data_IF_948954659833
#
_entry.id   IF_948954659833
#
_cell.length_a   1.000
_cell.length_b   1.000
_cell.length_c   1.000
_cell.angle_alpha   90.00
_cell.angle_beta   90.00
_cell.angle_gamma   90.00
#
_symmetry.space_group_name_H-M   'P 1'
#
loop_
_entity.id
_entity.type
_entity.pdbx_description
1 polymer ?
#
# COMPACT_ATOMS: atom_id res chain seq x y z
N UNK A 1 8.74 -6.30 6.19
CA UNK A 1 9.19 -6.91 5.23
C UNK A 1 8.48 -8.38 5.49
N UNK A 2 8.64 -8.59 6.94
CA UNK A 2 8.02 -10.66 6.56
C UNK A 2 6.59 -10.81 6.40
N UNK A 3 5.85 -9.83 7.05
CA UNK A 3 4.12 -10.48 6.66
C UNK A 3 3.67 -9.94 4.86
N UNK A 4 4.46 -9.40 4.34
CA UNK A 4 4.66 -8.61 3.07
C UNK A 4 5.16 -10.00 1.91
N UNK A 5 5.80 -11.72 2.33
CA UNK A 5 6.45 -12.05 1.92
C UNK A 5 5.72 -13.24 1.94
N UNK A 6 4.83 -13.46 3.53
CA UNK A 6 4.00 -14.45 3.81
C UNK A 6 2.82 -14.20 3.03
N UNK A 7 1.89 -13.09 2.73
CA UNK A 7 0.88 -12.85 1.55
C UNK A 7 1.28 -12.62 0.11
N UNK A 8 2.21 -13.04 -0.04
CA UNK A 8 2.91 -12.90 -1.30
C UNK A 8 2.71 -14.71 -2.07
N UNK A 9 1.37 -14.80 -3.14
CA UNK A 9 1.57 -16.57 -3.30
C UNK A 9 2.28 -16.40 -4.36
N UNK A 10 3.04 -17.91 -4.25
CA UNK A 10 3.85 -18.06 -5.33
C UNK A 10 3.49 -17.93 -7.18
N UNK A 11 2.22 -18.31 -7.43
CA UNK A 11 1.57 -17.77 -8.94
C UNK A 11 1.62 -16.66 -8.38
N UNK A 12 1.71 -15.51 -7.51
CA UNK A 12 1.51 -14.05 -8.38
C UNK A 12 2.87 -13.80 -8.48
N UNK A 13 3.85 -14.73 -8.73
CA UNK A 13 5.13 -14.16 -9.19
C UNK A 13 5.33 -14.07 -10.76
N UNK A 14 5.71 -12.65 -10.76
CA UNK A 14 5.92 -12.03 -12.47
C UNK A 14 7.11 -12.07 -12.39
N UNK A 15 7.48 -12.66 -14.10
CA UNK A 15 8.69 -12.20 -14.78
C UNK A 15 9.76 -12.69 -14.44
N UNK A 16 11.01 -11.84 -14.74
CA UNK A 16 12.47 -12.32 -14.13
C UNK A 16 12.23 -11.08 -13.59
N UNK A 17 13.79 -11.51 -12.56
CA UNK A 17 14.08 -10.76 -11.61
C UNK A 17 15.28 -9.74 -12.10
N UNK A 18 14.54 -8.42 -11.94
CA UNK A 18 15.77 -7.20 -12.12
C UNK A 18 16.61 -7.45 -11.18
N UNK A 19 17.70 -7.70 -11.33
CA UNK A 19 18.95 -7.95 -10.06
C UNK A 19 19.77 -6.83 -10.26
N UNK A 20 19.42 -5.89 -10.97
CA UNK A 20 20.08 -3.84 -10.47
C UNK A 20 18.94 -3.53 -9.34
N UNK A 21 17.83 -3.64 -9.92
CA UNK A 21 16.81 -2.97 -9.12
C UNK A 21 16.69 -3.97 -7.99
N UNK A 22 16.64 -4.73 -8.10
CA UNK A 22 16.47 -5.95 -6.17
C UNK A 22 18.10 -5.65 -5.45
N UNK A 23 19.06 -5.40 -6.00
CA UNK A 23 20.02 -5.05 -4.92
C UNK A 23 19.75 -3.47 -4.67
N UNK A 24 19.60 -2.73 -5.40
CA UNK A 24 19.65 -1.01 -4.84
C UNK A 24 18.50 -1.06 -3.90
N UNK A 25 17.39 -2.08 -4.10
CA UNK A 25 16.35 -2.19 -2.77
C UNK A 25 16.80 -2.71 -1.37
N UNK A 26 17.88 -3.18 -1.55
CA UNK A 26 18.03 -4.74 -0.81
C UNK A 26 19.44 -3.57 0.35
N UNK A 27 20.48 -2.77 -0.77
CA UNK A 27 21.02 -1.77 -0.12
C UNK A 27 19.99 -0.91 0.72
N UNK A 28 19.32 -0.11 0.62
CA UNK A 28 18.56 0.83 1.12
C UNK A 28 17.37 0.38 2.50
N UNK A 29 17.46 -1.14 2.82
CA UNK A 29 17.00 -1.86 3.70
C UNK A 29 17.46 -1.30 4.48
N UNK A 30 16.81 -0.99 6.06
CA UNK A 30 17.32 -1.28 7.52
C UNK A 30 17.54 -2.34 7.88
N UNK A 31 18.36 -2.16 9.18
CA UNK A 31 19.18 -4.07 9.74
C UNK A 31 17.69 -5.20 9.86
N UNK A 32 16.83 -4.79 10.41
CA UNK A 32 15.53 -5.09 10.66
C UNK A 32 14.61 -5.95 9.72
N UNK A 33 14.82 -4.97 8.56
CA UNK A 33 14.36 -6.23 6.60
C UNK A 33 15.67 -6.90 6.69
N UNK A 34 16.92 -6.75 6.66
CA UNK A 34 18.27 -6.77 6.39
C UNK A 34 18.06 -8.48 7.15
N UNK A 35 17.86 -8.73 8.18
CA UNK A 35 17.62 -9.87 9.38
C UNK A 35 16.44 -10.65 8.42
N UNK A 36 15.54 -10.07 8.10
CA UNK A 36 14.38 -11.05 7.43
C UNK A 36 14.66 -11.49 6.15
N UNK A 37 15.53 -10.90 5.42
CA UNK A 37 15.96 -11.21 3.92
C UNK A 37 16.58 -12.37 4.59
N UNK A 38 17.86 -12.53 5.82
CA UNK A 38 18.29 -14.03 5.78
C UNK A 38 17.27 -15.21 6.28
N UNK A 39 16.45 -14.65 7.47
CA UNK A 39 15.27 -15.61 8.10
C UNK A 39 14.56 -16.29 6.24
N UNK A 40 14.54 -15.84 5.74
CA UNK A 40 13.74 -16.35 4.40
C UNK A 40 14.24 -17.24 3.36
N UNK A 41 16.15 -16.95 3.87
CA UNK A 41 16.88 -17.84 3.09
C UNK A 41 17.78 -17.34 1.97
N UNK A 42 17.28 -16.31 1.83
CA UNK A 42 18.28 -15.15 0.73
C UNK A 42 19.76 -14.46 0.85
N UNK A 43 20.15 -14.61 0.43
CA UNK A 43 21.98 -14.17 0.75
C UNK A 43 22.22 -13.08 -0.13
N UNK A 44 22.74 -12.06 0.50
CA UNK A 44 22.90 -10.62 0.00
C UNK A 44 23.78 -11.09 -1.22
N UNK A 45 25.18 -11.70 -0.64
CA UNK A 45 26.04 -11.90 -2.01
C UNK A 45 25.78 -12.48 -3.40
N UNK A 46 24.43 -13.29 -3.00
CA UNK A 46 24.09 -14.16 -4.05
C UNK A 46 23.29 -12.98 -5.35
N UNK A 47 22.54 -11.98 -4.45
CA UNK A 47 22.05 -10.95 -5.24
C UNK A 47 22.86 -9.62 -5.93
N UNK A 48 24.00 -9.73 -5.08
CA UNK A 48 25.60 -8.85 -5.60
C UNK A 48 26.03 -9.69 -6.73
N UNK A 49 26.50 -11.08 -6.69
CA UNK A 49 26.76 -11.70 -7.61
C UNK A 49 25.76 -11.82 -9.39
N UNK A 50 24.48 -12.09 -8.70
CA UNK A 50 23.65 -11.74 -9.68
C UNK A 50 23.30 -10.57 -10.64
N UNK A 51 23.66 -9.90 -9.98
CA UNK A 51 23.52 -8.05 -10.26
C UNK A 51 24.93 -7.81 -11.10
N UNK A 52 26.13 -8.27 -10.83
CA UNK A 52 27.36 -8.78 -11.63
C UNK A 52 27.04 -9.20 -13.51
N UNK A 53 25.94 -9.70 -13.44
CA UNK A 53 25.45 -10.90 -14.31
C UNK A 53 25.84 -12.43 -14.46
N UNK A 54 26.00 -13.00 -13.18
CA UNK A 54 25.71 -13.94 -12.64
C UNK A 54 24.26 -14.19 -13.55
N UNK A 55 24.05 -16.06 -13.61
CA UNK A 55 22.81 -16.09 -14.15
C UNK A 55 22.15 -17.36 -12.80
N UNK A 56 21.14 -17.24 -12.61
CA UNK A 56 20.21 -18.62 -11.92
C UNK A 56 20.19 -19.95 -12.40
N UNK A 57 20.34 -21.14 -11.92
CA UNK A 57 20.41 -22.19 -12.92
C UNK A 57 18.80 -22.54 -12.33
N UNK A 58 18.26 -23.38 -12.54
CA UNK A 58 16.66 -23.70 -12.55
C UNK A 58 16.90 -25.21 -12.77
N UNK A 59 18.09 -26.22 -13.09
CA UNK A 59 18.30 -27.34 -13.51
C UNK A 59 17.72 -28.22 -12.36
N UNK A 60 18.10 -28.28 -11.10
CA UNK A 60 17.47 -29.37 -9.94
C UNK A 60 16.54 -28.49 -9.28
N UNK A 61 15.92 -29.43 -8.59
CA UNK A 61 14.57 -29.24 -7.60
C UNK A 61 14.74 -27.74 -6.69
N UNK A 62 16.11 -27.94 -5.94
CA UNK A 62 16.55 -27.04 -5.24
C UNK A 62 16.87 -25.80 -5.77
N UNK A 63 17.60 -26.12 -6.92
CA UNK A 63 17.78 -24.48 -7.60
C UNK A 63 16.54 -23.61 -8.09
N UNK A 64 15.50 -24.55 -8.16
CA UNK A 64 13.97 -23.78 -8.35
C UNK A 64 13.41 -23.21 -7.01
N UNK A 65 13.40 -24.70 -6.28
CA UNK A 65 12.99 -24.02 -4.75
C UNK A 65 14.19 -22.10 -4.55
N UNK A 66 15.31 -22.13 -4.63
CA UNK A 66 15.65 -21.09 -4.77
C UNK A 66 15.24 -20.45 -5.40
N UNK A 67 15.40 -20.04 -6.37
CA UNK A 67 14.97 -19.34 -7.15
C UNK A 67 13.70 -18.53 -7.18
N UNK A 68 12.51 -19.39 -6.63
CA UNK A 68 11.24 -19.48 -6.21
C UNK A 68 11.19 -18.39 -5.27
N UNK A 69 12.11 -18.35 -4.06
CA UNK A 69 12.16 -17.95 -2.40
C UNK A 69 12.89 -16.33 -3.35
N UNK A 70 14.01 -16.06 -4.27
CA UNK A 70 14.45 -14.84 -4.60
C UNK A 70 13.45 -14.36 -5.28
N UNK A 71 12.52 -14.68 -6.24
CA UNK A 71 11.59 -14.16 -6.96
C UNK A 71 10.19 -13.81 -5.78
N UNK A 72 10.09 -14.56 -4.82
CA UNK A 72 8.93 -13.68 -4.24
C UNK A 72 9.48 -12.68 -3.40
N UNK A 73 10.28 -12.84 -2.60
CA UNK A 73 10.81 -11.96 -2.23
C UNK A 73 10.98 -10.51 -2.72
N UNK A 74 11.57 -10.52 -4.21
CA UNK A 74 11.26 -9.35 -5.08
C UNK A 74 9.73 -9.01 -5.02
N UNK A 75 9.36 -10.10 -5.38
CA UNK A 75 7.79 -9.71 -5.59
C UNK A 75 6.87 -8.87 -4.47
N UNK A 76 7.19 -8.98 -3.24
CA UNK A 76 7.21 -8.80 -1.94
C UNK A 76 7.73 -7.11 -1.56
N UNK A 77 8.83 -7.06 -2.28
CA UNK A 77 9.34 -5.42 -2.20
C UNK A 77 8.52 -4.23 -3.15
N UNK A 78 7.65 -5.13 -4.36
CA UNK A 78 6.83 -4.47 -5.22
C UNK A 78 5.59 -3.98 -4.17
N UNK A 79 5.35 -5.39 -3.21
CA UNK A 79 3.80 -4.98 -2.49
C UNK A 79 4.65 -3.95 -1.23
N UNK A 80 5.97 -3.85 -0.54
CA UNK A 80 5.99 -2.83 -0.03
C UNK A 80 6.12 -1.46 -0.13
N UNK A 81 6.78 -1.49 -1.42
CA UNK A 81 6.18 0.21 -1.97
C UNK A 81 4.67 0.41 -2.17
N UNK A 82 4.21 -0.21 -2.89
CA UNK A 82 2.07 0.48 -2.80
C UNK A 82 1.62 0.36 -1.17
N UNK A 83 2.42 -0.39 -0.34
CA UNK A 83 1.90 -0.56 1.50
C UNK A 83 2.51 0.79 1.64
N UNK A 84 3.11 2.08 0.96
CA UNK A 84 4.26 2.97 1.47
C UNK A 84 3.81 3.71 0.57
N UNK A 85 2.56 3.74 0.14
CA UNK A 85 2.17 5.22 -0.45
C UNK A 85 2.40 5.40 -1.86
N UNK A 86 3.54 4.68 -2.87
CA UNK A 86 3.98 4.59 -4.17
C UNK A 86 2.91 4.42 -4.85
N UNK A 87 2.20 4.80 -6.01
CA UNK A 87 1.17 4.93 -6.55
C UNK A 87 1.58 3.94 -7.43
N UNK A 88 0.63 2.84 -7.93
CA UNK A 88 0.56 1.58 -9.26
C UNK A 88 1.88 2.52 -10.28
N UNK A 89 1.51 3.21 -10.75
CA UNK A 89 2.63 3.70 -12.27
C UNK A 89 4.21 4.36 -11.65
N UNK A 90 4.20 4.77 -10.63
CA UNK A 90 5.34 4.53 -10.38
C UNK A 90 6.27 3.22 -9.50
N UNK A 91 5.27 2.51 -9.46
CA UNK A 91 5.93 0.99 -8.89
C UNK A 91 6.25 0.49 -10.35
N UNK A 92 5.35 0.65 -10.90
CA UNK A 92 5.38 -0.46 -12.51
C UNK A 92 6.82 0.43 -13.35
N UNK A 93 6.57 2.11 -13.71
CA UNK A 93 7.95 2.18 -14.03
C UNK A 93 9.56 1.90 -13.11
N UNK A 94 9.63 1.80 -11.78
CA UNK A 94 10.56 1.65 -10.69
C UNK A 94 10.78 0.24 -11.36
N UNK A 95 9.77 -0.97 -11.26
CA UNK A 95 10.45 -2.48 -11.42
C UNK A 95 10.22 -2.93 -12.85
N UNK A 96 10.02 -1.63 -13.60
CA UNK A 96 10.29 -2.14 -15.47
C UNK A 96 8.60 -3.12 -16.05
N UNK A 97 8.26 -2.92 -14.98
CA UNK A 97 6.86 -4.02 -15.40
C UNK A 97 5.51 -2.97 -15.74
N UNK A 98 4.64 -3.60 -16.69
CA UNK A 98 3.48 -3.37 -16.97
C UNK A 98 2.60 -2.53 -15.74
N UNK A 99 1.96 -1.79 -16.05
CA UNK A 99 0.78 -0.82 -14.91
C UNK A 99 0.29 -2.37 -14.52
N UNK A 100 -0.62 -2.78 -16.12
CA UNK A 100 -1.87 -3.98 -15.65
C UNK A 100 -1.09 -4.87 -14.14
N UNK A 101 -0.30 -5.11 -14.56
CA UNK A 101 0.90 -6.32 -13.62
C UNK A 101 0.80 -6.17 -12.25
N UNK A 102 1.27 -4.82 -12.10
CA UNK A 102 0.86 -4.59 -10.31
C UNK A 102 -0.17 -4.27 -9.79
N UNK A 103 -1.22 -3.88 -10.46
CA UNK A 103 -2.43 -3.63 -10.45
C UNK A 103 -3.06 -5.31 -10.10
N UNK A 104 -3.07 -6.33 -10.94
CA UNK A 104 -3.42 -7.57 -11.11
C UNK A 104 -2.43 -8.24 -9.60
N UNK A 105 -1.06 -7.98 -9.47
CA UNK A 105 -0.29 -7.93 -8.28
C UNK A 105 -1.35 -7.84 -7.11
N UNK A 106 -1.36 -6.25 -6.62
CA UNK A 106 -2.24 -5.82 -5.67
C UNK A 106 -3.07 -6.51 -5.42
N UNK A 107 -4.06 -6.85 -6.47
CA UNK A 107 -5.42 -7.23 -6.20
C UNK A 107 -5.24 -8.80 -5.92
N UNK A 108 -5.03 -9.69 -6.47
CA UNK A 108 -4.08 -10.81 -6.40
C UNK A 108 -3.42 -11.18 -4.85
N UNK A 109 -2.93 -11.06 -4.47
CA UNK A 109 -2.36 -10.70 -2.87
C UNK A 109 -3.56 -10.31 -1.93
N UNK A 110 -4.26 -9.19 -2.37
CA UNK A 110 -5.07 -8.82 -1.05
C UNK A 110 -6.33 -9.95 -1.12
N UNK A 111 -6.28 -10.59 -1.56
CA UNK A 111 -7.62 -11.80 -2.17
C UNK A 111 -6.32 -12.96 -0.97
N UNK A 112 -5.51 -12.99 -1.44
CA UNK A 112 -4.91 -14.58 -0.54
C UNK A 112 -5.12 -13.68 0.41
N UNK A 113 -4.31 -12.46 0.99
CA UNK A 113 -4.64 -12.26 2.51
C UNK A 113 -5.50 -12.87 2.89
N UNK A 114 -6.63 -12.16 2.70
CA UNK A 114 -8.06 -12.51 3.24
C UNK A 114 -8.32 -14.26 3.63
N UNK A 115 -7.92 -15.03 2.49
CA UNK A 115 -7.70 -16.06 2.81
C UNK A 115 -6.83 -16.75 4.09
N UNK A 116 -5.58 -15.90 4.16
CA UNK A 116 -4.72 -16.40 5.16
C UNK A 116 -5.58 -16.24 6.74
N UNK A 117 -5.77 -14.48 6.36
CA UNK A 117 -6.46 -13.69 7.48
C UNK A 117 -7.81 -15.60 8.08
N UNK A 118 -8.87 -15.35 7.52
CA UNK A 118 -9.96 -16.58 8.09
C UNK A 118 -8.99 -17.79 8.25
N UNK A 119 -8.07 -18.57 7.61
CA UNK A 119 -6.86 -19.75 7.87
C UNK A 119 -6.79 -19.32 9.39
N UNK A 120 -5.88 -18.19 9.75
CA UNK A 120 -4.96 -18.20 11.22
C UNK A 120 -6.59 -18.12 12.32
N UNK A 121 -7.59 -16.78 11.47
CA UNK A 121 -8.42 -16.98 13.00
C UNK A 121 -9.26 -19.06 12.98
N UNK A 122 -9.61 -19.22 12.21
CA UNK A 122 -9.92 -20.85 12.46
C UNK A 122 -8.65 -21.80 13.26
N UNK A 123 -7.45 -21.43 13.02
CA UNK A 123 -6.10 -22.20 14.09
C UNK A 123 -6.18 -21.12 14.97
N UNK A 124 -7.08 -20.19 15.46
CA UNK A 124 -6.60 -19.94 16.92
C UNK A 124 -5.51 -18.87 16.70
N UNK A 125 -4.89 -18.53 15.39
CA UNK A 125 -3.47 -17.53 15.85
C UNK A 125 -4.15 -15.91 15.75
N UNK A 126 -4.38 -15.69 16.70
CA UNK A 126 -5.69 -14.26 16.45
C UNK A 126 -4.79 -13.04 16.27
N UNK A 127 -3.39 -13.18 16.64
CA UNK A 127 -1.84 -12.38 16.93
C UNK A 127 -2.05 -12.28 15.58
N UNK A 128 -1.35 -13.31 14.72
CA UNK A 128 -1.51 -13.21 13.35
C UNK A 128 -2.50 -13.16 12.34
N UNK A 129 -3.12 -13.13 12.34
CA UNK A 129 -4.53 -13.15 12.06
C UNK A 129 -4.97 -11.55 11.86
N UNK A 130 -4.66 -10.77 12.91
CA UNK A 130 -4.77 -9.19 13.07
C UNK A 130 -3.36 -8.35 12.64
N UNK A 131 -2.71 -8.66 12.56
CA UNK A 131 -1.14 -8.26 11.43
C UNK A 131 -1.19 -8.30 10.40
N UNK A 132 -2.32 -9.60 9.85
CA UNK A 132 -2.21 -10.02 8.19
C UNK A 132 -2.99 -8.92 7.27
N UNK A 133 -4.51 -8.97 8.40
CA UNK A 133 -5.17 -7.88 8.44
C UNK A 133 -5.00 -6.53 8.46
N UNK A 134 -4.44 -6.03 8.95
CA UNK A 134 -3.78 -4.69 9.07
C UNK A 134 -2.72 -4.17 7.72
N UNK A 135 -2.07 -5.38 7.45
CA UNK A 135 -1.15 -5.15 6.10
C UNK A 135 -2.43 -5.21 5.33
N UNK A 136 -3.28 -6.13 5.06
CA UNK A 136 -4.27 -6.33 3.86
C UNK A 136 -4.82 -5.03 3.61
N UNK A 137 -5.28 -4.37 4.68
CA UNK A 137 -5.82 -2.97 4.40
C UNK A 137 -5.00 -1.85 4.07
N UNK A 138 -3.71 -2.04 4.52
CA UNK A 138 -2.42 -0.91 3.80
C UNK A 138 -2.29 -1.04 2.34
N UNK A 139 -2.27 -2.84 2.33
CA UNK A 139 -2.61 -3.22 0.72
C UNK A 139 -3.61 -2.35 -0.15
N UNK A 140 -4.89 -2.72 0.27
CA UNK A 140 -5.75 -2.46 -0.63
C UNK A 140 -6.03 -0.79 -0.34
N UNK A 141 -5.93 0.07 0.37
CA UNK A 141 -5.78 1.34 0.38
C UNK A 141 -4.35 1.91 -0.23
N UNK A 142 -3.45 1.74 -0.66
CA UNK A 142 -1.63 1.57 -0.64
C UNK A 142 -1.25 2.80 -0.25
N UNK A 143 -1.25 2.84 0.93
CA UNK A 143 -1.34 3.57 2.34
C UNK A 143 -0.41 2.88 3.30
N UNK A 144 0.11 4.07 4.23
CA UNK A 144 0.61 3.64 5.48
C UNK A 144 -0.09 3.33 6.35
N UNK A 145 0.01 3.37 7.65
CA UNK A 145 -0.79 2.69 8.80
C UNK A 145 -1.67 4.38 9.12
N UNK A 146 -0.70 4.80 9.15
CA UNK A 146 -1.28 6.10 9.63
C UNK A 146 -2.46 7.13 8.99
N UNK A 147 -2.46 6.86 7.18
CA UNK A 147 -3.15 7.16 6.47
C UNK A 147 -4.47 6.10 6.52
N UNK A 148 -4.76 5.07 6.90
CA UNK A 148 -5.72 3.95 6.81
C UNK A 148 -6.98 5.15 7.27
N UNK A 149 -7.28 4.96 8.41
CA UNK A 149 -8.44 5.63 8.60
C UNK A 149 -9.24 6.70 7.77
N UNK A 150 -8.08 7.74 7.71
CA UNK A 150 -8.75 8.90 6.64
C UNK A 150 -8.93 8.16 5.33
N UNK A 151 -8.52 7.21 4.83
CA UNK A 151 -8.24 6.43 3.40
C UNK A 151 -9.49 5.84 3.11
N UNK A 152 -10.62 5.62 4.14
CA UNK A 152 -11.51 4.82 3.95
C UNK A 152 -12.47 5.76 3.81
N UNK A 153 -12.52 7.18 3.98
CA UNK A 153 -13.37 8.48 3.92
C UNK A 153 -13.34 8.47 2.06
N UNK A 154 -14.73 8.84 1.72
CA UNK A 154 -15.15 8.85 0.42
C UNK A 154 -14.55 9.58 -0.09
N UNK A 155 -13.65 9.42 -1.51
CA UNK A 155 -13.14 10.38 -2.37
C UNK A 155 -11.66 10.60 -1.71
N UNK A 156 -11.56 10.29 -0.73
CA UNK A 156 -9.73 10.65 -0.52
C UNK A 156 -9.11 9.05 -0.46
N UNK A 157 -7.98 8.81 -1.52
CA UNK A 157 -7.47 8.03 -1.46
C UNK A 157 -5.54 8.03 -1.20
N UNK A 158 -5.07 7.36 -1.12
CA UNK A 158 -4.19 7.53 -0.86
C UNK A 158 -2.61 8.85 -0.69
N UNK A 159 -2.99 9.45 -1.83
CA UNK A 159 -2.18 10.93 -2.48
C UNK A 159 -3.00 11.82 -1.44
N UNK A 160 -4.32 11.97 -1.90
CA UNK A 160 -5.13 12.79 -0.82
C UNK A 160 -5.15 12.43 0.48
N UNK A 161 -5.10 11.10 1.16
CA UNK A 161 -4.86 11.24 2.15
C UNK A 161 -3.84 11.88 3.16
N UNK A 162 -2.43 11.34 2.59
CA UNK A 162 -1.29 12.17 2.95
C UNK A 162 -1.34 13.71 2.84
N UNK A 163 -2.22 14.50 1.83
CA UNK A 163 -2.14 15.69 1.74
C UNK A 163 -2.72 16.38 2.82
N UNK A 164 -3.58 15.94 3.35
CA UNK A 164 -4.66 16.03 4.47
C UNK A 164 -3.72 15.76 5.47
N UNK A 165 -3.30 14.95 5.80
CA UNK A 165 -2.27 14.33 7.02
C UNK A 165 -1.33 15.37 7.21
N UNK A 166 -0.71 15.88 6.28
CA UNK A 166 0.52 16.95 6.14
C UNK A 166 -0.15 18.35 6.37
N UNK A 167 -1.25 18.77 6.38
CA UNK A 167 -1.99 19.62 6.96
C UNK A 167 -2.74 19.55 7.91
N UNK A 168 -2.67 18.73 9.00
CA UNK A 168 -2.75 18.73 10.03
C UNK A 168 -3.99 18.14 10.70
N UNK A 169 -4.73 17.73 9.02
CA UNK A 169 -6.06 16.62 9.15
C UNK A 169 -5.55 15.25 9.44
N UNK A 170 -5.31 14.38 10.92
CA UNK A 170 -4.90 13.26 10.92
C UNK A 170 -5.63 12.12 11.49
N UNK A 171 -6.78 12.89 11.82
CA UNK A 171 -7.82 12.22 12.17
C UNK A 171 -9.18 12.43 11.47
N UNK A 172 -10.08 11.21 11.48
CA UNK A 172 -11.88 11.02 10.61
C UNK A 172 -12.20 12.38 11.55
N UNK A 173 -12.24 12.58 12.68
CA UNK A 173 -12.94 13.25 13.54
C UNK A 173 -12.21 14.78 13.19
N UNK A 174 -11.17 14.69 12.78
CA UNK A 174 -10.99 16.52 12.20
C UNK A 174 -11.19 16.90 11.28
N UNK A 175 -11.39 15.71 10.43
CA UNK A 175 -12.20 16.03 8.77
C UNK A 175 -13.77 16.38 9.18
N UNK A 176 -14.20 15.60 9.80
CA UNK A 176 -15.53 15.60 9.82
C UNK A 176 -16.03 17.10 10.79
N UNK A 177 -15.17 17.56 11.74
CA UNK A 177 -15.48 18.99 12.44
C UNK A 177 -14.79 20.23 11.76
N UNK A 178 -14.58 19.98 10.47
CA UNK A 178 -13.80 21.05 9.82
C UNK A 178 -14.89 21.89 8.80
N UNK A 179 -14.29 23.22 8.94
CA UNK A 179 -15.27 24.11 7.59
C UNK A 179 -14.81 23.46 6.30
N UNK A 180 -15.73 23.68 5.29
CA UNK A 180 -15.56 23.41 3.99
C UNK A 180 -14.69 24.56 3.14
N UNK A 181 -14.68 25.47 3.82
CA UNK A 181 -13.57 26.92 3.40
C UNK A 181 -12.12 26.29 3.30
N UNK A 182 -11.51 25.46 4.42
CA UNK A 182 -10.42 24.90 5.02
C UNK A 182 -10.10 24.13 3.86
N UNK A 183 -11.05 23.26 3.86
CA UNK A 183 -11.34 21.95 3.34
C UNK A 183 -10.69 22.13 1.53
N UNK A 184 -11.47 23.25 0.95
CA UNK A 184 -11.12 23.67 -0.48
C UNK A 184 -10.06 23.52 -0.97
N UNK A 185 -8.85 24.56 -0.07
CA UNK A 185 -7.36 24.53 -0.54
C UNK A 185 -6.75 23.38 -0.16
N UNK A 186 -6.80 22.42 0.33
CA UNK A 186 -6.61 21.09 0.25
C UNK A 186 -6.75 20.30 -0.71
N UNK A 187 -7.83 20.40 -0.99
CA UNK A 187 -8.29 19.32 -2.22
C UNK A 187 -7.88 20.05 -3.29
N UNK A 188 -7.60 21.27 -3.44
CA UNK A 188 -7.02 21.57 -4.49
C UNK A 188 -5.87 21.11 -4.81
N UNK A 189 -4.54 21.19 -4.17
CA UNK A 189 -3.28 21.00 -3.56
C UNK A 189 -3.33 19.32 -4.34
N UNK A 190 -4.18 18.48 -3.73
CA UNK A 190 -4.31 16.92 -4.07
C UNK A 190 -4.94 16.79 -5.49
N UNK A 191 -5.44 17.23 -6.44
CA UNK A 191 -5.07 17.61 -7.65
C UNK A 191 -4.08 17.11 -8.57
N UNK A 192 -3.90 16.22 -9.41
CA UNK A 192 -2.98 15.89 -10.07
C UNK A 192 -2.69 16.83 -11.11
N UNK A 193 -3.49 17.16 -11.69
CA UNK A 193 -3.14 18.82 -12.73
C UNK A 193 -3.98 20.04 -11.92
N UNK A 194 -2.87 21.18 -12.50
CA UNK A 194 -3.34 22.50 -12.46
C UNK A 194 -3.84 22.32 -13.50
N UNK A 195 -5.39 22.36 -13.85
CA UNK A 195 -6.26 23.00 -14.80
C UNK A 195 -6.33 24.55 -15.55
N UNK A 196 -5.79 25.00 -16.58
CA UNK A 196 -5.74 26.60 -16.65
C UNK A 196 -7.01 26.49 -17.10
N UNK A 197 -8.36 26.45 -16.63
CA UNK A 197 -10.09 26.61 -17.15
C UNK A 197 -10.12 28.14 -17.48
N UNK A 198 -11.50 28.53 -18.53
CA UNK A 198 -11.87 29.98 -18.48
C UNK A 198 -12.55 30.16 -17.65
N UNK A 199 -12.72 31.17 -17.30
CA UNK A 199 -13.51 32.15 -16.72
C UNK A 199 -14.58 31.35 -16.34
N UNK A 200 -15.71 31.28 -17.51
CA UNK A 200 -17.02 30.25 -17.12
C UNK A 200 -16.76 28.96 -16.41
N UNK A 201 -15.67 28.12 -16.79
CA UNK A 201 -15.48 27.08 -16.35
C UNK A 201 -14.66 27.02 -15.13
N UNK A 202 -14.25 28.44 -14.29
CA UNK A 202 -14.04 28.12 -13.53
C UNK A 202 -14.75 27.96 -11.70
N UNK A 203 -16.11 28.52 -11.85
CA UNK A 203 -17.23 28.56 -10.96
C UNK A 203 -17.73 27.23 -10.78
N UNK A 204 -18.08 26.58 -12.22
CA UNK A 204 -18.46 25.21 -11.90
C UNK A 204 -17.79 23.95 -11.79
N UNK A 205 -16.17 24.35 -11.82
CA UNK A 205 -14.98 23.77 -11.07
C UNK A 205 -15.18 23.69 -9.78
N UNK A 206 -15.52 25.07 -8.99
CA UNK A 206 -15.44 25.36 -7.45
C UNK A 206 -16.49 24.72 -7.02
N UNK A 207 -17.51 24.84 -7.80
CA UNK A 207 -19.12 24.23 -7.12
C UNK A 207 -18.46 22.60 -7.09
N UNK A 208 -17.97 22.22 -8.18
CA UNK A 208 -18.22 20.62 -7.94
C UNK A 208 -17.02 20.05 -6.65
N UNK A 209 -15.89 21.37 -6.77
CA UNK A 209 -14.81 20.65 -5.55
C UNK A 209 -15.53 20.98 -4.23
N UNK A 210 -16.39 22.15 -4.06
CA UNK A 210 -17.30 22.05 -3.17
C UNK A 210 -18.60 21.24 -2.96
N UNK A 211 -19.27 21.16 -3.43
CA UNK A 211 -19.87 19.48 -3.41
C UNK A 211 -19.08 18.35 -2.93
N UNK A 212 -17.84 17.80 -3.68
CA UNK A 212 -16.79 16.71 -3.49
C UNK A 212 -16.47 17.43 -1.67
N UNK A 213 -16.30 18.17 -1.36
CA UNK A 213 -15.81 18.69 0.45
C UNK A 213 -16.99 18.08 0.30
N UNK A 214 -18.38 18.69 0.82
CA UNK A 214 -19.10 18.33 1.39
C UNK A 214 -19.74 16.52 1.07
N UNK A 215 -19.56 16.01 0.44
CA UNK A 215 -19.65 14.41 0.58
C UNK A 215 -18.32 13.92 1.48
N UNK A 216 -17.36 14.44 1.38
CA UNK A 216 -15.76 13.54 2.00
C UNK A 216 -15.95 14.10 3.81
N UNK A 217 -16.90 15.66 3.97
CA UNK A 217 -17.35 15.58 5.60
C UNK A 217 -18.78 14.86 5.95
N UNK A 218 -19.66 14.83 5.15
CA UNK A 218 -20.84 13.60 5.25
C UNK A 218 -20.24 12.44 5.39
N UNK A 219 -18.89 11.93 4.78
CA UNK A 219 -18.52 10.40 4.98
C UNK A 219 -17.68 10.25 6.23
N UNK A 220 -17.05 11.74 6.68
CA UNK A 220 -16.00 11.62 7.55
C UNK A 220 -17.35 11.12 9.13
N UNK A 221 -18.04 11.97 9.30
CA UNK A 221 -19.18 12.68 9.95
C UNK A 221 -19.29 11.17 10.52
N UNK A 222 -20.25 10.24 9.61
CA UNK A 222 -20.79 8.75 9.78
C UNK A 222 -19.44 7.78 10.04
N UNK A 223 -18.51 7.72 9.78
CA UNK A 223 -17.26 6.86 10.12
C UNK A 223 -16.74 7.10 11.48
N UNK A 224 -16.76 8.51 11.84
CA UNK A 224 -16.98 9.23 12.61
C UNK A 224 -17.69 8.55 14.24
N UNK A 225 -19.08 8.83 13.48
CA UNK A 225 -20.36 8.59 14.72
C UNK A 225 -20.27 6.83 14.77
N UNK A 226 -19.56 6.35 14.11
CA UNK A 226 -19.41 4.63 14.14
C UNK A 226 -18.43 4.50 15.10
N UNK A 227 -16.85 4.91 15.29
CA UNK A 227 -15.94 5.20 16.13
C UNK A 227 -15.87 5.41 17.73
N UNK A 228 -17.01 6.59 17.46
CA UNK A 228 -17.50 6.98 18.75
C UNK A 228 -18.74 6.26 19.49
N UNK A 229 -19.20 5.11 18.35
CA UNK A 229 -20.10 4.38 19.32
C UNK A 229 -19.41 2.93 19.97
N UNK A 230 -18.24 2.85 19.12
CA UNK A 230 -17.39 1.61 19.18
C UNK A 230 -16.87 1.63 20.33
N UNK A 231 -15.96 2.94 20.75
CA UNK A 231 -15.35 2.94 22.24
C UNK A 231 -16.51 3.26 23.06
N UNK A 232 -18.12 3.50 22.82
CA UNK A 232 -18.53 3.44 24.09
C UNK A 232 -18.99 2.00 24.62
N UNK A 233 -18.97 1.02 23.17
CA UNK A 233 -19.54 -0.47 23.81
C UNK A 233 -18.24 -0.81 24.46
N UNK A 234 -16.79 -0.66 23.98
CA UNK A 234 -15.69 -1.53 24.52
C UNK A 234 -15.28 -0.80 26.18
N UNK A 235 -15.79 0.21 26.81
CA UNK A 235 -15.66 0.47 28.32
C UNK A 235 -16.60 0.03 29.03
N UNK A 236 -17.42 -0.50 28.64
CA UNK A 236 -19.13 -1.12 29.30
C UNK A 236 -18.12 -2.30 29.62
#
# INVERSE_FOLDING_TARGET
MHVLYTFTPVQAMQGSINWQIFRREVDMLDESNLRVLGFVGLKPSLINKMAQGGSMRESTPDEIEITRIYKRFYTALQLRDLCNEMPVHAVARKYDLPRGTIQNLAQTCHGFAAGMIKFCEKMDWGALAAVLDHFSDRLKAGAKSDLLALAEITFIKSRTARIFWDNGYKTVGAIAGADLKELIPILLMAQPKKLRLASDDEEKYHAKLCAKATKIVESANRIWERQMQQEIYEED
#
